data_IF_229133858174
#
_entry.id   IF_229133858174
#
_cell.length_a   1.000
_cell.length_b   1.000
_cell.length_c   1.000
_cell.angle_alpha   90.00
_cell.angle_beta   90.00
_cell.angle_gamma   90.00
#
_symmetry.space_group_name_H-M   'P 1'
#
loop_
_entity.id
_entity.type
_entity.pdbx_description
1 polymer ?
#
# COMPACT_ATOMS: atom_id res chain seq x y z
N UNK A 1 12.26 -21.20 -7.72
CA UNK A 1 11.11 -20.51 -9.06
C UNK A 1 12.08 -19.11 -9.13
N UNK A 2 12.32 -18.38 -10.48
CA UNK A 2 13.11 -17.59 -10.72
C UNK A 2 11.91 -16.22 -10.20
N UNK A 3 12.78 -15.33 -9.32
CA UNK A 3 12.53 -13.76 -8.36
C UNK A 3 12.08 -13.59 -9.78
N UNK A 4 10.72 -13.23 -10.03
CA UNK A 4 9.77 -12.22 -10.57
C UNK A 4 10.43 -11.13 -10.49
N UNK A 5 10.57 -9.87 -11.63
CA UNK A 5 11.17 -8.68 -11.41
C UNK A 5 9.96 -7.70 -10.56
N UNK A 6 10.42 -6.73 -10.54
CA UNK A 6 8.97 -5.68 -9.20
C UNK A 6 8.34 -5.61 -10.48
N UNK A 7 6.82 -6.08 -9.89
CA UNK A 7 5.70 -5.45 -10.79
C UNK A 7 5.12 -3.68 -11.36
N UNK A 8 5.95 -3.37 -10.36
CA UNK A 8 5.30 -1.59 -10.67
C UNK A 8 6.94 -0.99 -10.54
N UNK A 9 7.34 -0.08 -11.45
CA UNK A 9 8.52 0.70 -11.64
C UNK A 9 8.65 1.76 -10.37
N UNK A 10 9.94 2.54 -10.21
CA UNK A 10 9.85 3.18 -9.30
C UNK A 10 9.00 3.34 -7.56
N UNK A 11 8.25 1.93 -7.72
CA UNK A 11 8.00 1.83 -6.19
C UNK A 11 8.70 1.95 -4.99
N UNK A 12 9.81 1.95 -5.10
CA UNK A 12 11.07 1.79 -4.06
C UNK A 12 10.95 3.37 -2.65
N UNK A 13 11.20 4.33 -4.25
CA UNK A 13 11.22 5.45 -3.56
C UNK A 13 10.34 6.15 -2.88
N UNK A 14 8.79 5.84 -3.36
CA UNK A 14 7.10 6.13 -2.81
C UNK A 14 7.29 5.23 -1.75
N UNK A 15 7.63 4.30 -1.56
CA UNK A 15 6.90 3.48 0.07
C UNK A 15 8.71 3.53 1.24
N UNK A 16 9.19 4.33 0.64
CA UNK A 16 10.63 4.70 1.67
C UNK A 16 9.69 6.11 1.95
N UNK A 17 9.60 6.91 1.56
CA UNK A 17 8.40 8.35 1.94
C UNK A 17 7.14 7.66 2.94
N UNK A 18 6.29 6.82 2.24
CA UNK A 18 5.39 6.28 2.75
C UNK A 18 6.15 6.10 4.56
N UNK A 19 7.43 5.13 5.01
CA UNK A 19 7.58 4.76 5.75
C UNK A 19 8.18 5.94 7.04
N UNK A 20 8.67 7.10 6.03
CA UNK A 20 9.57 8.55 6.69
C UNK A 20 8.01 8.97 7.22
N UNK A 21 6.96 8.95 6.30
CA UNK A 21 6.19 9.72 6.69
C UNK A 21 5.08 9.25 7.94
N UNK A 22 4.77 7.66 8.41
CA UNK A 22 4.22 7.24 9.32
C UNK A 22 4.94 7.54 10.57
N UNK A 23 6.75 7.33 10.43
CA UNK A 23 7.78 7.45 11.36
C UNK A 23 7.43 9.18 12.11
N UNK A 24 7.22 9.94 10.82
CA UNK A 24 7.10 11.32 11.52
C UNK A 24 5.67 11.83 12.32
N UNK A 25 5.04 10.96 12.34
CA UNK A 25 3.87 11.11 13.21
C UNK A 25 3.92 11.04 14.53
N UNK A 26 5.26 10.37 14.84
CA UNK A 26 5.65 10.24 16.31
C UNK A 26 6.45 8.89 16.89
N UNK A 27 6.32 8.97 18.21
CA UNK A 27 7.56 7.24 18.45
C UNK A 27 6.54 5.87 18.31
N UNK A 28 6.89 4.93 17.55
CA UNK A 28 6.33 3.82 17.22
C UNK A 28 5.05 3.40 18.44
N UNK A 29 5.25 3.45 19.75
CA UNK A 29 4.51 3.44 21.07
C UNK A 29 3.58 4.22 21.39
N UNK A 30 3.55 5.30 20.36
CA UNK A 30 2.47 6.12 20.19
C UNK A 30 1.41 5.76 19.66
N UNK A 31 2.01 5.33 18.19
CA UNK A 31 0.83 4.93 17.11
C UNK A 31 0.01 2.89 17.38
N UNK A 32 0.96 2.48 18.70
CA UNK A 32 0.33 1.33 18.66
C UNK A 32 -1.01 1.01 19.76
N UNK A 33 -1.55 -0.26 19.11
CA UNK A 33 -2.61 -0.34 20.59
C UNK A 33 -2.74 -0.45 21.82
N UNK A 34 -2.77 -0.20 22.96
CA UNK A 34 -2.57 -0.50 24.52
C UNK A 34 -2.41 -1.27 24.63
N UNK A 35 -3.47 -2.57 24.03
CA UNK A 35 -3.11 -3.86 24.75
C UNK A 35 -1.56 -4.34 24.07
N UNK A 36 -0.98 -3.89 22.89
CA UNK A 36 0.45 -4.45 22.50
C UNK A 36 1.19 -4.11 23.38
N UNK A 37 1.28 -2.62 23.80
CA UNK A 37 2.07 -1.89 24.62
C UNK A 37 2.39 -2.48 25.65
N UNK A 38 1.24 -2.95 26.38
CA UNK A 38 1.15 -3.71 27.62
C UNK A 38 1.90 -5.12 27.83
N UNK A 39 1.83 -5.78 26.40
CA UNK A 39 1.97 -6.98 26.03
C UNK A 39 2.97 -6.93 25.93
N UNK A 40 4.00 -6.36 25.25
CA UNK A 40 5.43 -5.84 25.66
C UNK A 40 6.27 -5.66 26.78
N UNK A 41 5.68 -4.67 27.62
CA UNK A 41 6.23 -5.06 28.88
C UNK A 41 6.05 -5.56 29.33
N UNK A 42 4.71 -6.59 29.76
CA UNK A 42 4.73 -8.17 30.46
C UNK A 42 6.18 -8.88 29.33
N UNK A 43 6.51 -9.60 28.54
CA UNK A 43 7.53 -9.69 27.93
C UNK A 43 8.28 -9.80 28.60
N UNK A 44 8.84 -8.10 28.42
CA UNK A 44 10.08 -7.47 28.66
C UNK A 44 10.46 -8.63 30.90
N UNK A 45 9.41 -7.97 31.23
CA UNK A 45 9.13 -8.91 33.27
C UNK A 45 9.70 -9.92 32.93
N UNK A 46 9.28 -11.19 31.71
CA UNK A 46 9.01 -12.28 31.91
C UNK A 46 10.37 -12.98 30.92
N UNK A 47 11.26 -11.91 30.53
CA UNK A 47 11.57 -12.68 29.15
C UNK A 47 11.31 -13.05 28.01
N UNK A 48 11.77 -12.11 27.29
CA UNK A 48 11.81 -12.46 25.42
C UNK A 48 11.77 -13.49 25.20
N UNK A 49 11.09 -13.94 23.63
CA UNK A 49 11.01 -14.53 22.91
C UNK A 49 11.14 -14.91 21.50
N UNK A 50 11.45 -15.64 20.68
CA UNK A 50 11.23 -15.47 19.15
C UNK A 50 10.02 -15.91 19.02
N UNK A 51 8.73 -15.26 17.92
CA UNK A 51 7.58 -15.96 17.57
C UNK A 51 7.79 -15.84 16.31
N UNK A 52 6.81 -16.62 15.81
CA UNK A 52 6.47 -16.46 13.88
C UNK A 52 4.85 -15.98 14.44
N UNK A 53 4.59 -14.46 14.04
CA UNK A 53 3.26 -13.81 13.53
C UNK A 53 3.29 -14.69 12.05
N UNK A 54 1.89 -15.26 11.96
CA UNK A 54 1.47 -14.99 10.37
C UNK A 54 0.04 -14.67 10.52
N UNK A 55 0.44 -13.59 9.14
CA UNK A 55 -0.44 -12.51 8.59
C UNK A 55 -1.25 -12.96 7.45
N UNK A 56 -2.66 -13.00 7.53
CA UNK A 56 -3.18 -13.61 6.55
C UNK A 56 -5.07 -12.50 6.47
N UNK A 57 -5.96 -12.52 5.34
CA UNK A 57 -6.90 -11.35 5.39
C UNK A 57 -8.35 -12.54 5.31
N UNK A 58 -8.78 -12.01 6.17
CA UNK A 58 -10.21 -13.16 6.15
C UNK A 58 -11.10 -12.77 4.92
N UNK A 59 -10.82 -12.05 3.83
CA UNK A 59 -11.48 -12.16 2.36
C UNK A 59 -10.39 -12.07 1.46
N UNK A 60 -11.14 -13.16 0.63
CA UNK A 60 -9.91 -12.68 -1.35
C UNK A 60 -9.08 -11.58 -1.42
N UNK A 61 -8.06 -11.33 -1.70
CA UNK A 61 -7.25 -10.35 -2.16
C UNK A 61 -6.37 -9.67 -3.19
N UNK A 62 -5.90 -8.79 -3.71
CA UNK A 62 -4.99 -9.64 -4.23
C UNK A 62 -3.57 -8.36 -3.45
N UNK A 63 -2.31 -9.33 -3.59
CA UNK A 63 -1.14 -9.37 -2.76
C UNK A 63 -0.65 -7.61 -2.80
N UNK A 64 -0.12 -6.60 -1.94
CA UNK A 64 0.36 -5.56 -2.02
C UNK A 64 1.41 -5.23 -0.48
N UNK A 65 1.94 -5.97 -0.57
CA UNK A 65 3.15 -6.44 0.56
C UNK A 65 4.17 -5.88 0.76
N UNK A 66 4.43 -5.03 0.13
CA UNK A 66 5.82 -4.73 -0.05
C UNK A 66 5.67 -3.23 1.29
N UNK A 67 4.73 -2.08 1.33
CA UNK A 67 4.63 -1.68 2.05
C UNK A 67 4.74 -2.13 3.63
N UNK A 68 4.03 -2.92 3.92
CA UNK A 68 4.65 -3.99 5.45
C UNK A 68 5.89 -4.43 5.64
N UNK A 69 6.22 -4.55 4.68
CA UNK A 69 7.04 -5.56 4.16
C UNK A 69 8.62 -4.40 4.54
N UNK A 70 8.28 -3.28 3.91
CA UNK A 70 9.21 -2.40 4.57
C UNK A 70 9.22 -1.64 5.81
N UNK A 71 7.92 -1.48 5.94
CA UNK A 71 7.75 -0.94 7.51
C UNK A 71 8.41 -1.81 8.68
N UNK A 72 8.32 -3.39 8.36
CA UNK A 72 9.20 -3.82 9.09
C UNK A 72 10.58 -4.23 8.91
N UNK A 73 11.43 -3.78 7.78
CA UNK A 73 12.71 -4.35 7.88
C UNK A 73 13.24 -2.77 8.40
N UNK A 74 12.51 -1.63 8.47
CA UNK A 74 12.54 -0.26 9.01
C UNK A 74 12.86 -0.51 10.49
N UNK A 75 11.66 -0.91 11.23
CA UNK A 75 11.40 -0.88 12.50
C UNK A 75 12.22 -2.29 13.44
N UNK A 76 12.26 -3.19 12.81
CA UNK A 76 12.74 -4.30 13.31
C UNK A 76 13.65 -5.28 12.82
N UNK A 77 14.72 -4.54 12.17
CA UNK A 77 15.61 -4.95 10.91
C UNK A 77 16.10 -6.96 11.20
N UNK A 78 15.93 -7.01 12.83
CA UNK A 78 16.40 -8.44 12.81
C UNK A 78 15.04 -9.88 12.92
N UNK A 79 14.16 -9.05 12.18
CA UNK A 79 12.78 -9.92 11.92
C UNK A 79 13.33 -10.47 10.48
N UNK A 80 12.26 -12.06 10.63
CA UNK A 80 12.56 -12.59 9.12
C UNK A 80 11.57 -12.58 8.97
N UNK A 81 11.30 -12.09 7.26
CA UNK A 81 9.79 -12.29 6.83
C UNK A 81 10.16 -13.46 5.45
N UNK A 82 8.91 -14.09 5.35
CA UNK A 82 8.88 -15.49 4.94
C UNK A 82 7.73 -14.66 4.40
N UNK A 83 7.71 -14.73 2.86
CA UNK A 83 6.40 -14.47 1.54
C UNK A 83 6.04 -15.93 1.04
N UNK A 84 4.59 -15.84 1.36
CA UNK A 84 4.09 -16.65 0.26
C UNK A 84 3.38 -16.63 -0.99
N UNK A 85 3.23 -15.12 -1.40
CA UNK A 85 2.21 -14.79 -1.67
C UNK A 85 3.26 -13.64 -3.06
N UNK A 86 3.58 -13.25 -4.10
CA UNK A 86 4.50 -11.93 -4.33
C UNK A 86 3.30 -11.24 -5.39
N UNK A 87 3.64 -9.84 -5.13
CA UNK A 87 2.81 -8.84 -5.47
C UNK A 87 1.72 -8.59 -6.71
N UNK A 88 0.92 -8.91 -6.64
CA UNK A 88 -0.26 -8.94 -7.35
C UNK A 88 -0.88 -10.16 -7.49
N UNK A 89 -0.18 -10.81 -6.94
CA UNK A 89 -1.01 -12.67 -6.62
C UNK A 89 -2.23 -12.44 -6.21
N UNK A 90 -3.15 -13.46 -6.17
CA UNK A 90 -4.70 -13.36 -5.88
C UNK A 90 -4.23 -14.26 -4.60
N UNK A 91 -4.50 -13.80 -4.03
CA UNK A 91 -4.59 -14.52 -2.27
C UNK A 91 -6.05 -14.92 -1.97
N UNK A 92 -6.34 -16.36 -1.66
CA UNK A 92 -7.54 -16.56 -1.25
C UNK A 92 -8.05 -16.53 0.22
N UNK A 93 -9.20 -16.12 0.73
CA UNK A 93 -9.82 -16.24 2.13
C UNK A 93 -8.60 -16.77 2.76
N UNK A 94 -8.36 -16.11 3.68
CA UNK A 94 -7.79 -16.72 5.51
C UNK A 94 -6.49 -17.50 4.47
N UNK A 95 -6.07 -16.78 3.76
CA UNK A 95 -4.18 -17.66 3.05
C UNK A 95 -3.39 -17.24 3.51
N UNK A 96 -2.66 -17.74 4.32
CA UNK A 96 -1.05 -16.88 5.33
C UNK A 96 -0.46 -16.02 3.71
N UNK A 97 0.01 -14.94 3.98
CA UNK A 97 0.57 -13.84 3.24
C UNK A 97 2.03 -13.92 3.70
N UNK A 98 2.29 -13.88 4.91
CA UNK A 98 3.81 -13.44 5.46
C UNK A 98 3.35 -14.28 7.17
N UNK A 99 4.73 -14.85 7.05
CA UNK A 99 5.19 -14.93 8.44
C UNK A 99 5.99 -14.19 8.98
N UNK A 100 6.54 -13.69 10.43
CA UNK A 100 6.97 -12.39 10.36
C UNK A 100 7.89 -13.32 11.96
N UNK A 101 9.09 -13.37 11.58
CA UNK A 101 9.39 -14.16 13.04
C UNK A 101 10.35 -13.08 13.75
N UNK A 102 10.70 -13.25 14.89
CA UNK A 102 11.27 -12.22 15.77
C UNK A 102 10.80 -12.18 17.40
N UNK A 103 11.64 -11.24 17.94
CA UNK A 103 11.41 -10.73 19.50
C UNK A 103 10.06 -10.59 19.43
N UNK A 104 9.44 -11.03 20.91
CA UNK A 104 7.73 -11.00 21.01
C UNK A 104 7.56 -9.28 21.40
N UNK A 105 8.58 -8.99 22.18
CA UNK A 105 8.41 -7.70 22.31
C UNK A 105 8.29 -6.46 21.44
N UNK A 106 8.85 -6.65 20.40
CA UNK A 106 9.48 -6.05 19.49
C UNK A 106 7.85 -6.22 18.13
N UNK A 107 7.78 -7.37 18.01
CA UNK A 107 6.75 -7.64 16.75
C UNK A 107 5.23 -6.85 17.59
N UNK A 108 5.43 -6.67 18.75
CA UNK A 108 3.83 -6.21 19.15
C UNK A 108 3.81 -4.79 19.53
N UNK A 109 5.01 -4.34 19.55
CA UNK A 109 5.37 -2.84 19.51
C UNK A 109 4.74 -2.51 18.14
N UNK A 110 5.48 -3.18 16.91
CA UNK A 110 4.97 -2.25 15.78
C UNK A 110 4.02 -3.41 14.67
N UNK A 111 2.80 -4.30 15.37
CA UNK A 111 1.33 -4.74 15.01
C UNK A 111 0.58 -3.92 14.49
N UNK A 112 0.41 -3.21 14.96
CA UNK A 112 -1.01 -1.30 14.73
C UNK A 112 -0.29 -1.18 13.10
N UNK A 113 1.20 -0.81 13.15
CA UNK A 113 1.58 -0.39 11.92
C UNK A 113 1.67 -1.48 10.86
N UNK A 114 1.91 -2.43 10.83
CA UNK A 114 1.67 -3.75 9.80
C UNK A 114 0.95 -4.05 9.33
N UNK A 115 -0.53 -3.95 10.17
CA UNK A 115 -1.85 -4.33 10.06
C UNK A 115 -2.44 -2.82 9.13
N UNK A 116 -1.69 -2.34 9.26
CA UNK A 116 -2.18 -0.67 8.42
C UNK A 116 -1.56 -0.82 7.23
N UNK A 117 -0.15 -0.94 7.28
CA UNK A 117 0.25 -1.38 5.64
C UNK A 117 0.31 -2.35 5.02
N UNK A 118 -0.62 -3.04 5.57
CA UNK A 118 -0.94 -4.70 4.68
C UNK A 118 -2.09 -4.43 4.20
N UNK A 119 -2.92 -4.34 5.11
CA UNK A 119 -4.87 -4.67 5.33
C UNK A 119 -5.50 -3.59 4.07
N UNK A 120 -5.32 -2.38 4.01
CA UNK A 120 -5.85 -1.29 3.49
C UNK A 120 -5.27 -1.27 2.03
N UNK A 121 -3.97 -1.57 1.53
CA UNK A 121 -2.79 -2.04 0.38
C UNK A 121 -3.43 -2.82 -0.58
N UNK A 122 -4.25 -4.06 -0.19
CA UNK A 122 -4.24 -5.48 -0.19
C UNK A 122 -5.93 -5.15 -0.80
N UNK A 123 -6.87 -4.22 0.12
CA UNK A 123 -7.75 -4.04 -0.49
C UNK A 123 -7.76 -3.14 -1.38
N UNK A 124 -7.86 -2.38 -1.44
CA UNK A 124 -7.15 -1.53 -2.94
C UNK A 124 -6.60 -1.90 -4.13
N UNK A 125 -6.20 -3.01 -4.25
CA UNK A 125 -5.34 -3.44 -5.22
C UNK A 125 -6.15 -4.46 -5.72
N UNK A 126 -7.28 -5.02 -5.08
CA UNK A 126 -8.70 -5.98 -5.40
C UNK A 126 -9.19 -5.10 -5.96
N UNK A 127 -9.98 -4.26 -5.60
CA UNK A 127 -10.67 -3.03 -5.92
C UNK A 127 -10.33 -2.98 -7.86
N UNK A 128 -9.29 -2.56 -7.38
CA UNK A 128 -8.77 -1.87 -8.93
C UNK A 128 -8.30 -3.03 -9.43
N UNK A 129 -8.16 -4.38 -9.41
CA UNK A 129 -7.72 -5.41 -10.02
C UNK A 129 -8.92 -5.90 -10.77
N UNK A 130 -10.21 -5.93 -9.76
CA UNK A 130 -11.46 -5.91 -10.26
C UNK A 130 -12.32 -5.06 -11.25
N UNK A 131 -12.28 -3.66 -11.42
CA UNK A 131 -12.54 -2.30 -12.01
C UNK A 131 -11.76 -2.79 -13.50
N UNK A 132 -10.57 -2.83 -13.28
CA UNK A 132 -9.91 -3.19 -14.58
C UNK A 132 -10.33 -4.32 -15.47
N UNK A 133 -10.25 -5.42 -14.96
CA UNK A 133 -11.28 -6.53 -15.42
C UNK A 133 -12.25 -6.57 -15.71
N UNK A 134 -13.11 -5.71 -15.24
CA UNK A 134 -14.42 -5.63 -15.02
C UNK A 134 -14.92 -4.71 -16.76
N UNK A 135 -13.71 -3.54 -16.76
CA UNK A 135 -13.84 -2.41 -17.95
C UNK A 135 -12.63 -2.37 -18.79
N UNK A 136 -12.53 -3.68 -19.75
CA UNK A 136 -10.54 -3.81 -19.98
C UNK A 136 -10.19 -2.82 -20.74
N UNK A 137 -11.22 -2.48 -21.93
CA UNK A 137 -11.04 -1.02 -22.46
C UNK A 137 -10.82 0.09 -21.66
N UNK A 138 -10.98 0.39 -20.68
CA UNK A 138 -10.89 1.51 -20.07
C UNK A 138 -9.66 1.96 -19.26
N UNK A 139 -9.21 3.40 -19.63
CA UNK A 139 -7.88 3.58 -18.85
C UNK A 139 -8.71 4.37 -17.97
N UNK A 140 -8.39 3.99 -16.22
CA UNK A 140 -8.39 4.67 -15.14
C UNK A 140 -7.07 5.67 -14.90
N UNK A 141 -7.95 6.87 -14.23
CA UNK A 141 -6.85 7.75 -13.25
C UNK A 141 -7.00 7.53 -12.16
N UNK A 142 -6.00 7.71 -10.81
CA UNK A 142 -6.20 8.02 -9.62
C UNK A 142 -6.70 8.99 -9.22
N UNK A 143 -7.66 9.43 -8.44
CA UNK A 143 -7.85 10.63 -8.40
C UNK A 143 -8.32 10.91 -6.72
N UNK A 144 -7.68 10.10 -6.53
CA UNK A 144 -7.92 9.35 -4.68
C UNK A 144 -7.40 10.73 -3.45
N UNK A 145 -6.73 11.43 -4.44
CA UNK A 145 -5.74 11.74 -3.46
C UNK A 145 -6.83 13.07 -2.28
N UNK A 146 -7.43 13.87 -2.48
CA UNK A 146 -8.40 14.55 -2.18
C UNK A 146 -9.28 14.13 -1.05
N UNK A 147 -9.50 12.98 -1.31
CA UNK A 147 -10.44 12.26 -0.63
C UNK A 147 -9.91 11.09 0.52
N UNK A 148 -8.78 10.56 0.17
CA UNK A 148 -7.82 10.24 1.63
C UNK A 148 -7.68 11.16 2.52
N UNK A 149 -7.30 9.88 3.85
CA UNK A 149 -7.23 10.53 5.32
C UNK A 149 -5.38 10.95 5.45
N UNK A 150 -5.13 11.45 4.86
CA UNK A 150 -3.99 11.92 4.75
C UNK A 150 -2.79 11.72 4.04
N UNK A 151 -1.71 11.81 3.53
CA UNK A 151 -0.72 11.52 2.57
C UNK A 151 -0.28 9.77 2.80
N UNK A 152 0.00 9.36 3.89
CA UNK A 152 -0.45 7.96 3.99
C UNK A 152 -1.05 7.04 3.16
N UNK A 153 -2.39 7.28 3.68
CA UNK A 153 -3.38 6.50 3.31
C UNK A 153 -3.36 7.16 1.42
N UNK A 154 -3.61 8.15 0.91
CA UNK A 154 -3.19 8.21 -0.47
C UNK A 154 -1.98 7.40 -1.14
N UNK A 155 -0.88 7.38 -0.89
CA UNK A 155 -0.13 6.47 -1.04
C UNK A 155 -0.18 4.96 -1.07
N UNK A 156 -0.45 4.80 -0.11
CA UNK A 156 -1.22 3.11 0.13
C UNK A 156 -2.18 2.63 -1.10
N UNK A 157 -3.52 3.48 -0.87
CA UNK A 157 -3.95 3.44 -2.28
C UNK A 157 -3.77 3.96 -3.29
N UNK A 158 -3.01 4.66 -4.05
CA UNK A 158 -2.45 4.36 -5.04
C UNK A 158 -1.43 3.50 -5.32
N UNK A 159 -0.35 3.16 -4.39
CA UNK A 159 0.02 1.19 -4.34
C UNK A 159 -0.50 0.44 -4.57
N UNK A 160 -1.66 0.12 -3.98
CA UNK A 160 -2.97 -0.78 -4.29
C UNK A 160 -3.48 -0.95 -5.76
N UNK A 161 -3.69 0.45 -6.38
CA UNK A 161 -3.86 0.96 -7.55
C UNK A 161 -3.52 -0.27 -8.47
N UNK A 162 -1.85 0.51 -8.85
CA UNK A 162 -0.78 0.58 -9.52
C UNK A 162 -0.49 -1.30 -9.25
N UNK A 163 -0.24 -2.14 -7.95
CA UNK A 163 -0.51 -3.39 -8.41
C UNK A 163 -1.29 -4.03 -8.95
N UNK A 164 -3.01 -3.59 -8.30
CA UNK A 164 -4.32 -4.38 -8.97
C UNK A 164 -4.45 -4.42 -10.30
N UNK A 165 -3.79 -3.07 -10.89
CA UNK A 165 -3.93 -2.79 -12.60
C UNK A 165 -2.75 -3.46 -12.70
N UNK A 166 -1.82 -3.78 -12.51
CA UNK A 166 -0.80 -4.93 -13.17
C UNK A 166 -0.95 -5.80 -13.07
N UNK A 167 -1.44 -6.18 -12.24
CA UNK A 167 -2.13 -7.84 -12.21
C UNK A 167 -3.15 -8.10 -13.19
N UNK A 168 -3.73 -7.04 -13.15
CA UNK A 168 -5.07 -7.44 -14.34
C UNK A 168 -4.50 -7.37 -15.73
N UNK A 169 -3.34 -6.26 -15.91
CA UNK A 169 -3.13 -6.44 -17.56
C UNK A 169 -2.41 -7.65 -17.23
N UNK A 170 -1.52 -8.12 -16.28
CA UNK A 170 -0.59 -9.37 -16.44
C UNK A 170 -1.47 -10.62 -16.84
N UNK A 171 -2.67 -10.66 -16.65
CA UNK A 171 -3.86 -12.08 -16.48
C UNK A 171 -4.61 -11.51 -18.17
N UNK A 172 -4.95 -9.96 -18.20
CA UNK A 172 -5.46 -10.42 -19.61
C UNK A 172 -4.47 -9.09 -19.97
N UNK A 173 -3.90 -9.19 -21.73
CA UNK A 173 -3.60 -8.00 -22.23
C UNK A 173 -4.20 -6.81 -22.71
N UNK A 174 -5.16 -6.95 -23.22
CA UNK A 174 -6.61 -6.00 -23.72
C UNK A 174 -6.89 -5.28 -22.21
N UNK A 175 -6.21 -5.44 -21.26
CA UNK A 175 -6.73 -4.22 -19.90
C UNK A 175 -5.67 -2.99 -19.68
N UNK A 176 -6.47 -1.92 -20.44
CA UNK A 176 -5.54 -0.79 -19.90
C UNK A 176 -5.21 -0.37 -18.46
N UNK A 177 -5.98 -0.36 -17.81
CA UNK A 177 -5.94 -0.23 -16.34
C UNK A 177 -6.19 1.11 -15.75
N UNK A 178 -5.15 1.40 -14.77
CA UNK A 178 -4.68 2.53 -14.17
C UNK A 178 -3.47 2.93 -14.96
N UNK A 179 -3.66 4.51 -15.44
CA UNK A 179 -2.47 5.06 -16.56
C UNK A 179 -1.86 6.30 -15.62
N UNK A 180 -2.38 6.96 -14.70
CA UNK A 180 -1.51 8.10 -14.32
C UNK A 180 -2.48 8.48 -13.01
N UNK A 181 -1.77 9.33 -11.98
CA UNK A 181 -2.27 9.63 -10.71
C UNK A 181 -2.24 11.09 -10.73
N UNK A 182 -3.42 11.94 -9.99
CA UNK A 182 -4.05 13.26 -10.21
C UNK A 182 -2.23 13.85 -9.19
N UNK A 183 -1.56 13.23 -8.72
CA UNK A 183 -0.59 13.94 -7.94
C UNK A 183 1.21 13.44 -8.08
N UNK A 184 1.69 14.62 -8.44
CA UNK A 184 3.39 13.79 -8.60
C UNK A 184 3.72 12.88 -7.41
N UNK A 185 3.28 13.24 -6.35
CA UNK A 185 4.28 12.47 -5.49
C UNK A 185 3.73 10.64 -5.49
N UNK A 186 2.22 10.45 -6.55
CA UNK A 186 2.14 8.85 -6.76
C UNK A 186 2.74 8.30 -7.94
N UNK A 187 2.44 9.61 -9.25
CA UNK A 187 2.76 9.79 -10.48
C UNK A 187 3.90 8.49 -10.78
N UNK A 188 4.74 8.65 -10.26
CA UNK A 188 5.60 7.17 -10.32
C UNK A 188 4.84 6.30 -10.13
N UNK A 189 4.27 5.47 -9.29
CA UNK A 189 3.75 4.06 -9.25
C UNK A 189 3.18 3.61 -10.45
N UNK A 190 2.70 4.29 -11.57
CA UNK A 190 2.03 4.47 -12.94
C UNK A 190 3.35 4.62 -13.71
N UNK A 191 4.21 4.91 -13.61
CA UNK A 191 5.18 5.23 -14.49
C UNK A 191 5.57 6.31 -15.35
N UNK A 192 4.61 7.51 -14.73
CA UNK A 192 4.90 9.10 -15.07
C UNK A 192 5.77 9.34 -13.90
N UNK A 193 6.31 10.65 -14.65
CA UNK A 193 6.89 11.35 -14.25
C UNK A 193 6.28 12.98 -13.35
N UNK A 194 4.82 13.11 -13.43
CA UNK A 194 4.17 13.93 -12.73
C UNK A 194 2.72 13.74 -12.96
N UNK A 195 2.02 14.49 -12.15
CA UNK A 195 0.55 14.10 -12.19
C UNK A 195 -0.28 14.46 -13.70
N UNK A 196 -1.14 14.05 -13.34
CA UNK A 196 -2.52 14.00 -14.61
C UNK A 196 -3.42 15.08 -13.70
N UNK A 197 -3.40 16.18 -14.89
CA UNK A 197 -4.41 17.27 -14.26
C UNK A 197 -5.22 17.62 -15.13
N UNK A 198 -6.60 18.11 -14.16
CA UNK A 198 -7.70 18.09 -15.13
C UNK A 198 -7.92 19.75 -14.42
N UNK A 199 -8.41 20.39 -15.42
CA UNK A 199 -9.06 21.98 -14.83
C UNK A 199 -10.40 21.54 -13.64
N UNK A 200 -10.39 22.69 -12.97
CA UNK A 200 -10.80 22.58 -11.37
C UNK A 200 -11.77 23.71 -12.20
N UNK A 201 -13.44 23.05 -11.09
CA UNK A 201 -14.24 24.15 -11.69
C UNK A 201 -14.08 25.65 -11.23
N UNK A 202 -13.58 26.12 -10.09
CA UNK A 202 -13.15 27.13 -9.58
C UNK A 202 -11.96 28.43 -10.74
N UNK A 203 -11.64 27.58 -11.79
CA UNK A 203 -11.15 27.99 -12.79
C UNK A 203 -12.29 28.58 -13.98
N UNK A 204 -13.37 27.58 -14.17
CA UNK A 204 -14.36 28.12 -14.72
C UNK A 204 -14.97 29.45 -14.01
N UNK A 205 -15.47 29.78 -13.30
CA UNK A 205 -16.05 30.60 -12.25
C UNK A 205 -14.72 31.60 -12.26
N UNK A 206 -13.59 31.72 -13.10
CA UNK A 206 -12.71 32.49 -12.83
C UNK A 206 -12.80 33.33 -14.00
N UNK A 207 -12.73 32.35 -15.29
CA UNK A 207 -12.90 32.79 -16.57
C UNK A 207 -14.47 33.24 -16.75
N UNK A 208 -15.42 33.56 -15.45
CA UNK A 208 -16.92 33.68 -15.49
C UNK A 208 -17.61 33.51 -16.44
N UNK A 209 -17.31 31.86 -16.52
CA UNK A 209 -17.98 31.28 -17.56
C UNK A 209 -17.06 30.25 -18.51
N UNK A 210 -16.45 31.07 -19.18
CA UNK A 210 -15.34 30.91 -20.56
C UNK A 210 -14.37 29.96 -20.32
N UNK A 211 -14.92 28.51 -20.45
CA UNK A 211 -14.51 26.93 -20.70
C UNK A 211 -13.63 26.86 -21.60
N UNK A 212 -13.56 27.64 -22.25
CA UNK A 212 -12.03 27.45 -23.30
C UNK A 212 -11.32 28.12 -22.69
N UNK A 213 -10.87 29.33 -22.00
CA UNK A 213 -10.16 30.66 -21.53
C UNK A 213 -9.85 29.49 -20.45
N UNK A 214 -10.66 28.56 -19.63
CA UNK A 214 -10.22 27.56 -18.73
C UNK A 214 -9.24 26.69 -18.72
N UNK A 215 -8.99 26.44 -20.03
CA UNK A 215 -8.40 24.95 -20.48
C UNK A 215 -7.54 25.01 -20.73
#
# INVERSE_FOLDING_TARGET
MAKRGPLIPGYAIILDKLVDIALAAGPVATQTDKYFTNTSRIVADHGDMDVTFAVFMRRRVVAALEPTIRMINRLVPSARVKRFYEEGDIVPSESKMLEITGSMARLSEVETLLLQKIGFPCVSANNAYEMCRAIPGAAFMDMHARHASGAEMNILAAYGAAVGSAAARRADASVKGFVGSSQDLTAPLFGASAGMGTMPHALVGYTRGDVLEAM
#
